data_IF_977414982326
#
_entry.id   IF_977414982326
#
_cell.length_a   1.000
_cell.length_b   1.000
_cell.length_c   1.000
_cell.angle_alpha   90.00
_cell.angle_beta   90.00
_cell.angle_gamma   90.00
#
_symmetry.space_group_name_H-M   'P 1'
#
loop_
_entity.id
_entity.type
_entity.pdbx_description
1 polymer ?
#
# COMPACT_ATOMS: atom_id res chain seq x y z
N UNK A 1 -39.22 -8.14 -9.79
CA UNK A 1 -38.33 -7.06 -10.03
C UNK A 1 -36.87 -7.22 -9.51
N UNK A 2 -36.15 -7.74 -10.55
CA UNK A 2 -34.47 -7.98 -10.79
C UNK A 2 -33.98 -6.90 -10.83
N UNK A 3 -33.78 -6.00 -9.17
CA UNK A 3 -32.55 -5.11 -8.82
C UNK A 3 -31.13 -5.88 -8.71
N UNK A 4 -30.61 -5.80 -9.97
CA UNK A 4 -29.33 -6.23 -10.10
C UNK A 4 -28.56 -5.48 -9.28
N UNK A 5 -27.71 -6.16 -8.27
CA UNK A 5 -26.63 -5.50 -7.84
C UNK A 5 -25.15 -5.13 -8.29
N UNK A 6 -25.27 -4.16 -8.87
CA UNK A 6 -23.81 -3.43 -9.54
C UNK A 6 -22.92 -3.59 -7.76
N UNK A 7 -22.40 -4.22 -7.91
CA UNK A 7 -20.86 -4.21 -6.77
C UNK A 7 -19.98 -3.36 -8.02
N UNK A 8 -19.74 -2.42 -7.86
CA UNK A 8 -18.55 -1.24 -8.22
C UNK A 8 -17.33 -2.39 -8.16
N UNK A 9 -16.45 -2.14 -9.26
CA UNK A 9 -15.09 -2.41 -9.59
C UNK A 9 -14.13 -2.35 -8.37
N UNK A 10 -14.61 -1.21 -7.68
CA UNK A 10 -13.93 -1.06 -6.77
C UNK A 10 -14.43 -1.45 -5.58
N UNK A 11 -15.67 -2.35 -5.19
CA UNK A 11 -15.42 -3.11 -4.24
C UNK A 11 -14.81 -4.58 -4.54
N UNK A 12 -14.25 -4.72 -5.72
CA UNK A 12 -13.41 -5.93 -5.98
C UNK A 12 -12.04 -5.94 -5.25
N UNK A 13 -11.99 -6.45 -4.04
CA UNK A 13 -10.66 -6.62 -3.20
C UNK A 13 -10.78 -5.70 -1.93
N UNK A 14 -12.42 -5.11 -1.90
CA UNK A 14 -12.92 -4.78 -0.39
C UNK A 14 -12.95 -6.26 0.44
N UNK A 15 -12.10 -6.75 0.56
CA UNK A 15 -11.97 -7.62 1.73
C UNK A 15 -12.61 -7.03 3.13
N UNK A 16 -13.94 -7.69 3.51
CA UNK A 16 -14.48 -7.24 5.21
C UNK A 16 -12.90 -7.39 6.02
N UNK A 17 -12.71 -6.26 7.09
CA UNK A 17 -11.76 -6.19 7.71
C UNK A 17 -11.09 -7.27 8.22
N UNK A 18 -10.21 -7.88 8.46
CA UNK A 18 -9.88 -9.10 9.42
C UNK A 18 -9.76 -8.67 10.61
N UNK A 19 -10.68 -8.81 11.60
CA UNK A 19 -10.07 -8.22 12.82
C UNK A 19 -8.99 -9.51 13.74
N UNK A 20 -8.04 -8.58 14.20
CA UNK A 20 -6.76 -9.12 14.60
C UNK A 20 -6.74 -8.94 15.89
N UNK A 21 -6.29 -10.43 16.71
CA UNK A 21 -6.20 -10.04 18.16
C UNK A 21 -5.46 -8.53 18.46
N UNK A 22 -5.57 -7.91 19.28
CA UNK A 22 -4.94 -6.77 20.29
C UNK A 22 -3.34 -7.19 20.15
N UNK A 23 -3.11 -7.96 20.77
CA UNK A 23 -1.50 -8.83 20.85
C UNK A 23 -0.66 -8.72 19.10
N UNK A 24 -1.69 -8.60 18.31
CA UNK A 24 -1.01 -9.06 16.76
C UNK A 24 -1.19 -7.18 16.39
N UNK A 25 -1.79 -6.82 16.93
CA UNK A 25 -2.16 -5.31 16.69
C UNK A 25 -0.97 -4.26 17.37
N UNK A 26 -0.64 -4.70 18.47
CA UNK A 26 0.82 -4.20 19.20
C UNK A 26 2.00 -4.53 18.49
N UNK A 27 2.14 -5.76 18.26
CA UNK A 27 3.23 -6.11 17.83
C UNK A 27 3.40 -5.56 16.37
N UNK A 28 2.72 -5.47 16.01
CA UNK A 28 2.73 -4.52 14.56
C UNK A 28 3.05 -3.05 14.55
N UNK A 29 2.16 -2.69 15.27
CA UNK A 29 2.72 -0.89 16.31
C UNK A 29 4.20 -0.97 16.73
N UNK A 30 4.91 -2.05 17.14
CA UNK A 30 6.35 -1.88 17.79
C UNK A 30 6.47 -2.50 16.34
N UNK A 31 6.60 -3.24 15.79
CA UNK A 31 7.45 -3.18 14.50
C UNK A 31 7.59 -1.86 13.51
N UNK A 32 6.27 -1.27 13.48
CA UNK A 32 6.03 -0.15 12.34
C UNK A 32 6.81 1.16 13.14
N UNK A 33 6.63 1.12 14.13
CA UNK A 33 7.64 2.36 14.89
C UNK A 33 9.34 1.89 15.26
N UNK A 34 9.54 0.33 15.01
CA UNK A 34 11.00 0.25 14.92
C UNK A 34 11.90 0.76 13.38
N UNK A 35 10.70 0.79 12.47
CA UNK A 35 11.28 1.14 11.03
C UNK A 35 11.28 2.55 11.04
N UNK A 36 9.94 3.18 11.34
CA UNK A 36 10.25 4.32 11.70
C UNK A 36 11.34 5.50 11.93
N UNK A 37 11.67 4.65 13.46
CA UNK A 37 12.46 4.99 14.57
C UNK A 37 14.60 5.16 13.71
N UNK A 38 14.76 3.73 13.08
CA UNK A 38 15.47 3.44 12.39
C UNK A 38 15.65 4.28 11.30
N UNK A 39 14.76 4.22 10.44
CA UNK A 39 14.69 4.58 9.29
C UNK A 39 14.61 6.27 8.49
N UNK A 40 14.57 6.72 9.88
CA UNK A 40 14.50 8.53 10.03
C UNK A 40 15.43 9.05 11.05
N UNK A 41 16.04 8.45 12.18
CA UNK A 41 17.24 7.94 12.89
C UNK A 41 16.65 9.43 13.95
N UNK A 42 15.40 8.95 14.37
CA UNK A 42 14.13 9.89 15.14
C UNK A 42 14.04 9.13 16.55
N UNK A 43 13.32 9.68 17.51
CA UNK A 43 13.04 9.04 18.84
C UNK A 43 11.83 8.58 18.71
N UNK A 44 11.41 7.27 19.11
CA UNK A 44 10.33 6.72 18.73
C UNK A 44 8.77 7.33 18.69
N UNK A 45 8.08 7.68 18.25
CA UNK A 45 6.71 8.40 17.89
C UNK A 45 5.45 7.39 17.12
N UNK A 46 4.89 6.42 17.79
CA UNK A 46 4.01 5.87 17.36
C UNK A 46 2.53 6.53 17.05
N UNK A 47 2.50 8.08 17.04
CA UNK A 47 1.43 8.76 16.52
C UNK A 47 1.60 9.56 15.29
N UNK A 48 2.99 9.37 14.77
CA UNK A 48 3.61 10.20 13.58
C UNK A 48 3.26 9.91 12.36
N UNK A 49 2.20 10.63 11.68
CA UNK A 49 2.01 10.17 10.55
C UNK A 49 3.01 9.96 9.34
N UNK A 50 3.61 9.70 9.49
CA UNK A 50 5.07 9.27 8.43
C UNK A 50 5.03 7.89 8.70
N UNK A 51 4.91 7.10 9.74
CA UNK A 51 4.96 5.78 10.17
C UNK A 51 4.19 4.66 8.98
N UNK A 52 2.81 4.97 8.49
CA UNK A 52 2.99 4.44 7.47
C UNK A 52 3.13 4.07 6.33
N UNK A 53 3.80 5.52 5.32
CA UNK A 53 4.50 5.42 4.27
C UNK A 53 5.98 4.60 4.62
N UNK A 54 6.52 5.11 5.59
CA UNK A 54 7.49 4.64 5.69
C UNK A 54 7.65 3.14 5.64
N UNK A 55 6.55 2.68 6.98
CA UNK A 55 6.80 1.33 6.61
C UNK A 55 6.37 0.47 5.08
N UNK A 56 5.22 0.93 4.07
CA UNK A 56 5.09 0.37 3.14
C UNK A 56 6.25 0.56 2.31
N UNK A 57 7.01 1.50 2.19
CA UNK A 57 7.82 1.79 1.14
C UNK A 57 9.08 1.33 1.77
N UNK A 58 9.35 0.92 2.91
CA UNK A 58 10.50 -0.14 3.20
C UNK A 58 10.19 -1.71 2.83
N UNK A 59 8.79 -2.02 3.06
CA UNK A 59 8.44 -3.29 2.47
C UNK A 59 8.64 -3.66 0.96
N UNK A 60 8.25 -2.22 0.42
CA UNK A 60 8.43 -2.46 -1.26
C UNK A 60 9.72 -2.44 -1.63
N UNK A 61 10.72 -1.56 -1.04
CA UNK A 61 12.09 -1.64 -1.22
C UNK A 61 12.71 -2.74 -0.72
N UNK A 62 12.27 -3.49 0.01
CA UNK A 62 13.39 -4.70 0.53
C UNK A 62 12.73 -5.80 -0.35
N UNK A 63 11.33 -5.59 -0.86
CA UNK A 63 10.85 -6.60 -2.14
C UNK A 63 11.36 -6.35 -3.61
N UNK A 64 11.73 -5.08 -3.76
CA UNK A 64 12.37 -4.64 -4.96
C UNK A 64 13.86 -5.56 -4.67
N UNK A 65 14.36 -5.20 -3.78
CA UNK A 65 16.11 -5.77 -3.18
C UNK A 65 16.06 -7.26 -3.64
N UNK A 66 15.19 -7.94 -3.06
CA UNK A 66 14.67 -9.45 -3.43
C UNK A 66 14.89 -9.75 -5.05
N UNK A 67 13.76 -9.03 -6.00
CA UNK A 67 14.36 -8.96 -7.19
C UNK A 67 15.16 -9.01 -7.51
N UNK A 68 16.05 -7.79 -7.40
CA UNK A 68 17.01 -7.37 -7.96
C UNK A 68 18.18 -8.42 -7.58
N UNK A 69 18.18 -8.88 -6.69
CA UNK A 69 18.73 -10.09 -6.00
C UNK A 69 18.82 -11.68 -7.33
N UNK A 70 17.43 -11.73 -7.03
CA UNK A 70 17.00 -13.20 -7.91
C UNK A 70 17.71 -12.72 -9.66
N UNK A 71 17.79 -11.73 -10.06
CA UNK A 71 17.03 -11.49 -11.20
C UNK A 71 19.16 -11.24 -11.61
N UNK A 72 19.88 -10.99 -10.71
CA UNK A 72 21.34 -11.00 -10.87
C UNK A 72 21.91 -12.47 -10.82
N UNK A 73 21.20 -13.68 -10.23
CA UNK A 73 21.35 -14.92 -9.70
C UNK A 73 20.62 -15.67 -11.53
N UNK A 74 20.07 -15.12 -12.30
CA UNK A 74 19.26 -15.31 -13.29
C UNK A 74 17.88 -15.98 -13.26
N UNK A 75 17.60 -15.88 -12.16
CA UNK A 75 15.50 -16.71 -11.33
C UNK A 75 15.11 -15.99 -10.88
N UNK A 76 13.82 -16.16 -11.14
CA UNK A 76 12.11 -14.99 -11.32
C UNK A 76 12.16 -15.01 -9.43
N UNK A 77 11.52 -13.84 -8.81
CA UNK A 77 10.76 -13.54 -7.92
C UNK A 77 10.44 -14.80 -7.35
N UNK A 78 9.71 -15.89 -7.93
CA UNK A 78 8.69 -16.67 -7.19
C UNK A 78 9.66 -18.20 -7.75
N UNK A 79 10.16 -18.14 -8.38
CA UNK A 79 10.82 -19.47 -9.11
C UNK A 79 12.25 -20.01 -8.28
N UNK A 80 12.33 -19.30 -7.41
CA UNK A 80 14.17 -20.22 -6.48
C UNK A 80 14.12 -19.90 -4.83
N UNK A 81 12.73 -18.90 -4.33
CA UNK A 81 13.16 -19.20 -3.44
C UNK A 81 13.07 -20.03 -2.35
N UNK A 82 14.31 -20.03 -1.28
CA UNK A 82 14.20 -21.37 -0.23
C UNK A 82 12.75 -20.84 0.51
N UNK A 83 12.54 -21.92 1.02
CA UNK A 83 10.93 -21.81 1.67
C UNK A 83 11.02 -21.12 2.86
N UNK A 84 11.87 -20.77 3.35
CA UNK A 84 12.47 -19.63 4.51
C UNK A 84 11.92 -18.29 3.96
N UNK A 85 12.45 -18.40 2.85
CA UNK A 85 12.23 -16.84 2.42
C UNK A 85 11.08 -16.21 1.79
N UNK A 86 10.72 -17.42 1.36
CA UNK A 86 9.05 -17.49 0.79
C UNK A 86 7.68 -17.08 1.58
N UNK A 87 8.57 -17.76 3.20
CA UNK A 87 7.86 -17.54 4.41
C UNK A 87 7.48 -16.35 5.39
N UNK A 88 9.17 -15.46 4.91
CA UNK A 88 9.43 -14.35 4.70
C UNK A 88 8.80 -13.23 3.97
N UNK A 89 8.56 -13.34 2.54
CA UNK A 89 8.04 -12.24 1.69
C UNK A 89 6.52 -12.49 2.40
N UNK A 90 5.85 -13.80 2.38
CA UNK A 90 4.22 -13.72 2.41
C UNK A 90 4.29 -13.28 3.93
N UNK A 91 5.10 -12.96 5.10
CA UNK A 91 4.59 -11.93 6.19
C UNK A 91 5.44 -10.45 6.37
N UNK A 92 6.07 -10.38 5.01
CA UNK A 92 6.52 -8.89 4.55
C UNK A 92 5.24 -8.42 4.26
N UNK A 93 4.44 -8.79 3.28
CA UNK A 93 3.16 -8.61 2.55
C UNK A 93 2.40 -8.37 3.52
N UNK A 94 1.65 -10.00 4.39
CA UNK A 94 1.06 -10.00 5.46
C UNK A 94 1.44 -8.65 6.30
N UNK A 95 2.16 -8.15 6.92
CA UNK A 95 2.34 -7.34 7.48
C UNK A 95 2.40 -5.59 6.92
N UNK A 96 2.55 -5.26 5.84
CA UNK A 96 2.31 -4.26 5.26
C UNK A 96 0.45 -3.96 5.24
N UNK A 97 0.15 -5.23 4.92
CA UNK A 97 -1.37 -5.30 4.77
C UNK A 97 -2.45 -4.92 6.59
N UNK A 98 -1.48 -5.76 7.18
CA UNK A 98 -2.17 -5.27 8.48
C UNK A 98 -2.09 -4.26 9.41
N UNK A 99 -0.91 -3.60 8.89
CA UNK A 99 -0.02 -1.99 9.52
C UNK A 99 -1.40 -0.91 9.39
N UNK A 100 -2.49 -1.36 7.74
CA UNK A 100 -2.95 -0.04 7.61
C UNK A 100 -4.39 -0.13 9.20
N UNK A 101 -4.29 -1.32 9.67
CA UNK A 101 -5.40 -1.33 10.40
C UNK A 101 -5.09 -1.08 11.83
N UNK A 102 -4.13 -0.65 12.19
CA UNK A 102 -3.54 -0.07 13.24
C UNK A 102 -2.91 1.30 13.41
N UNK A 103 -3.57 2.23 12.62
CA UNK A 103 -3.44 3.48 11.58
C UNK A 103 -4.57 3.98 11.84
N UNK A 104 -5.25 5.31 11.80
CA UNK A 104 -6.13 6.22 12.43
C UNK A 104 -6.71 6.46 10.64
N UNK A 105 -8.07 6.05 10.26
CA UNK A 105 -8.16 5.81 9.12
C UNK A 105 -8.13 7.16 8.01
N UNK A 106 -8.27 8.29 8.91
CA UNK A 106 -7.94 9.73 7.97
C UNK A 106 -6.63 9.89 7.23
N UNK A 107 -5.51 9.40 8.41
CA UNK A 107 -4.16 9.70 7.68
C UNK A 107 -4.27 8.53 6.34
N UNK A 108 -4.97 7.60 6.31
CA UNK A 108 -4.34 6.54 5.58
C UNK A 108 -5.01 7.14 4.14
N UNK A 109 -6.41 7.89 4.57
CA UNK A 109 -7.09 8.38 3.25
C UNK A 109 -5.95 9.54 2.84
N UNK A 110 -5.42 10.66 3.79
CA UNK A 110 -4.41 11.30 3.65
C UNK A 110 -3.40 10.62 2.36
N UNK A 111 -2.71 10.22 3.25
CA UNK A 111 -1.71 9.67 2.25
C UNK A 111 -2.31 8.94 0.51
N UNK A 112 -3.74 8.41 0.61
CA UNK A 112 -4.29 7.86 -0.46
C UNK A 112 -4.22 8.72 -1.61
N UNK A 113 -4.87 10.31 -0.49
CA UNK A 113 -5.44 11.36 -1.97
C UNK A 113 -3.68 11.86 -2.19
N UNK A 114 -2.69 12.22 -1.27
CA UNK A 114 -1.48 12.39 -1.72
C UNK A 114 -0.93 11.18 -2.59
N UNK A 115 -0.61 10.04 -2.71
CA UNK A 115 -0.60 9.31 -4.01
C UNK A 115 -1.44 9.20 -5.09
N UNK A 116 -2.26 9.69 -4.66
CA UNK A 116 -3.78 9.32 -5.75
C UNK A 116 -3.21 10.57 -6.47
N UNK A 117 -2.76 11.96 -6.06
CA UNK A 117 -2.81 13.34 -7.11
C UNK A 117 -1.21 13.31 -7.45
N UNK A 118 -0.07 12.80 -7.12
CA UNK A 118 0.79 12.15 -7.74
C UNK A 118 0.42 11.49 -8.83
N UNK A 119 -0.14 10.47 -8.50
CA UNK A 119 -1.10 9.85 -10.12
C UNK A 119 -1.84 10.86 -11.34
N UNK A 120 -2.14 11.58 -10.41
CA UNK A 120 -4.09 12.63 -11.10
C UNK A 120 -3.50 13.73 -10.97
N UNK A 121 -2.62 14.27 -12.03
CA UNK A 121 -2.07 15.45 -12.24
C UNK A 121 -2.63 16.89 -11.66
N UNK A 122 -4.21 16.83 -11.69
CA UNK A 122 -5.26 17.69 -12.03
C UNK A 122 -5.74 18.12 -10.52
N UNK A 123 -5.32 17.66 -9.07
CA UNK A 123 -6.20 18.38 -8.24
C UNK A 123 -5.16 19.20 -7.46
N UNK A 124 -5.03 20.51 -8.13
CA UNK A 124 -3.90 21.43 -7.83
C UNK A 124 -3.72 22.04 -6.49
N UNK A 125 -2.04 21.77 -6.07
CA UNK A 125 -1.64 23.12 -5.80
C UNK A 125 0.23 23.13 -6.24
N UNK A 126 -0.18 23.95 -7.55
CA UNK A 126 0.87 24.49 -8.41
C UNK A 126 2.29 24.10 -8.54
N UNK A 127 2.20 23.59 -9.49
CA UNK A 127 3.42 22.72 -9.99
C UNK A 127 4.54 21.46 -9.36
N UNK A 128 3.67 20.27 -10.21
CA UNK A 128 4.31 19.11 -10.56
C UNK A 128 3.20 18.77 -11.60
N UNK A 129 3.64 17.80 -13.25
CA UNK A 129 4.59 16.86 -12.97
C UNK A 129 5.79 16.74 -14.38
N UNK A 130 6.91 15.56 -14.20
CA UNK A 130 6.70 14.69 -15.59
C UNK A 130 5.82 13.70 -15.73
N UNK A 131 5.12 14.07 -16.29
CA UNK A 131 3.82 12.79 -17.04
C UNK A 131 4.32 11.78 -18.11
N UNK A 132 5.72 12.05 -18.57
CA UNK A 132 5.87 11.01 -19.28
C UNK A 132 6.62 10.49 -18.99
N UNK A 133 6.72 9.81 -17.50
CA UNK A 133 6.76 8.76 -16.84
C UNK A 133 6.28 7.86 -15.55
N UNK A 134 4.49 7.99 -16.44
CA UNK A 134 3.49 7.64 -15.72
C UNK A 134 2.62 6.85 -17.25
N UNK A 135 2.73 5.69 -17.33
CA UNK A 135 1.48 5.10 -18.23
C UNK A 135 0.37 5.16 -17.75
N UNK A 136 -1.04 5.94 -18.58
CA UNK A 136 -2.61 5.98 -17.82
C UNK A 136 -2.84 5.05 -18.97
N UNK A 137 -2.36 3.90 -19.21
CA UNK A 137 -3.68 2.45 -19.78
C UNK A 137 -4.31 1.85 -18.50
N UNK A 138 -3.96 2.17 -17.66
CA UNK A 138 -4.87 2.34 -16.09
C UNK A 138 -5.34 3.24 -15.46
N UNK A 139 -4.94 4.69 -15.10
CA UNK A 139 -5.72 5.56 -15.33
C UNK A 139 -7.53 5.38 -15.85
N UNK A 140 -7.00 4.99 -17.69
CA UNK A 140 -8.43 4.42 -18.51
C UNK A 140 -9.46 3.59 -17.58
N UNK A 141 -8.94 2.39 -16.38
CA UNK A 141 -9.91 2.08 -15.43
C UNK A 141 -10.34 2.93 -14.62
N UNK A 142 -9.21 3.91 -13.79
CA UNK A 142 -9.95 4.65 -12.97
C UNK A 142 -11.27 5.53 -13.20
N UNK A 143 -11.32 5.44 -14.39
CA UNK A 143 -12.63 6.65 -14.78
C UNK A 143 -13.96 5.99 -15.14
N UNK A 144 -13.91 4.45 -15.89
CA UNK A 144 -14.77 3.42 -16.01
C UNK A 144 -15.89 3.40 -14.54
N UNK A 145 -15.21 3.35 -13.59
CA UNK A 145 -15.93 3.30 -12.11
C UNK A 145 -16.50 4.48 -11.64
N UNK A 146 -15.71 5.60 -11.81
CA UNK A 146 -16.47 6.85 -11.59
C UNK A 146 -18.00 7.12 -11.97
N UNK A 147 -18.14 6.28 -12.86
CA UNK A 147 -19.38 6.03 -13.45
C UNK A 147 -20.95 6.07 -13.14
N UNK A 148 -20.77 4.85 -11.91
CA UNK A 148 -22.40 5.19 -11.26
C UNK A 148 -22.06 6.29 -10.31
N UNK A 149 -21.48 7.38 -9.50
CA UNK A 149 -21.20 8.18 -8.92
C UNK A 149 -21.86 9.30 -9.48
N UNK A 150 -22.46 9.96 -10.70
CA UNK A 150 -23.28 10.72 -11.21
C UNK A 150 -24.54 10.39 -11.08
N UNK A 151 -25.22 8.92 -11.27
CA UNK A 151 -26.84 8.73 -10.96
C UNK A 151 -27.44 8.77 -9.74
N UNK A 152 -26.72 9.29 -8.77
CA UNK A 152 -26.81 9.49 -7.47
C UNK A 152 -26.64 11.27 -7.66
#
# INVERSE_FOLDING_TARGET
>A
DASSEFHSILSFGVQPLIEYSNSIKEMVVLFATAIYRIGLQVAPNEVDPRIPIMTWSTCAFTIQCLEDLLEDEGKALFGSLQSRQHSGLKALVQFAAVQRTTVPQHVIQQHLVRLLGVLLPNLKVEDTPSLLDVDLFHVLVGAVLSFPSSYW
#
